data_IF_475464514005
#
_entry.id   IF_475464514005
#
_cell.length_a   1.000
_cell.length_b   1.000
_cell.length_c   1.000
_cell.angle_alpha   90.00
_cell.angle_beta   90.00
_cell.angle_gamma   90.00
#
_symmetry.space_group_name_H-M   'P 1'
#
loop_
_entity.id
_entity.type
_entity.pdbx_description
1 polymer ?
#
# COMPACT_ATOMS: atom_id res chain seq x y z
N UNK A 1 14.22 -2.41 16.58
CA UNK A 1 13.56 -3.51 15.67
C UNK A 1 12.43 -2.66 14.99
N UNK A 2 12.51 -2.41 13.57
CA UNK A 2 11.92 -2.03 13.01
C UNK A 2 10.60 -2.94 11.62
N UNK A 3 9.62 -2.43 12.35
CA UNK A 3 8.75 -3.27 11.71
C UNK A 3 8.31 -2.38 10.34
N UNK A 4 8.17 -3.11 9.16
CA UNK A 4 6.87 -2.89 7.59
C UNK A 4 5.46 -2.48 8.07
N UNK A 5 5.02 -2.46 9.27
CA UNK A 5 3.77 -1.77 9.59
C UNK A 5 3.64 -1.72 11.32
N UNK A 6 2.62 -0.95 11.77
CA UNK A 6 2.47 -1.28 12.86
C UNK A 6 1.36 -2.55 13.00
N UNK A 7 1.42 -3.51 13.65
CA UNK A 7 1.08 -4.99 13.90
C UNK A 7 -0.31 -4.58 14.17
N UNK A 8 -0.62 -3.30 15.23
CA UNK A 8 -2.21 -2.93 15.76
C UNK A 8 -3.01 -2.90 14.55
N UNK A 9 -2.76 -1.81 13.39
CA UNK A 9 -3.72 -1.05 12.42
C UNK A 9 -3.62 -2.92 11.39
N UNK A 10 -2.19 -3.39 11.48
CA UNK A 10 -2.48 -4.38 10.74
C UNK A 10 -3.73 -5.58 10.73
N UNK A 11 -3.88 -5.62 12.60
CA UNK A 11 -4.49 -7.00 12.81
C UNK A 11 -6.08 -5.91 12.52
N UNK A 12 -6.38 -4.48 12.95
CA UNK A 12 -7.54 -3.99 12.15
C UNK A 12 -8.09 -3.50 11.33
N UNK A 13 -6.85 -3.57 10.43
CA UNK A 13 -7.31 -3.52 9.00
C UNK A 13 -8.39 -5.06 8.43
N UNK A 14 -7.25 -6.61 8.98
CA UNK A 14 -7.90 -7.35 8.78
C UNK A 14 -9.43 -8.02 9.09
N UNK A 15 -9.59 -7.41 10.62
CA UNK A 15 -10.95 -7.46 11.59
C UNK A 15 -11.92 -6.21 10.39
N UNK A 16 -11.68 -5.23 10.02
CA UNK A 16 -12.25 -4.14 9.27
C UNK A 16 -12.65 -4.38 7.88
N UNK A 17 -12.07 -4.94 7.25
CA UNK A 17 -11.32 -5.12 5.88
C UNK A 17 -11.36 -6.53 4.91
N UNK A 18 -11.21 -7.57 6.22
CA UNK A 18 -11.18 -8.99 6.09
C UNK A 18 -9.63 -9.18 5.45
N UNK A 19 -8.46 -8.24 5.59
CA UNK A 19 -6.92 -8.43 5.12
C UNK A 19 -6.22 -8.04 5.98
N UNK A 20 -5.05 -8.25 6.10
CA UNK A 20 -4.20 -7.43 6.78
C UNK A 20 -3.08 -7.25 6.08
N UNK A 21 -1.91 -6.31 6.82
CA UNK A 21 -0.68 -5.86 5.59
C UNK A 21 -0.01 -6.67 4.97
N UNK A 22 -0.16 -8.19 5.54
CA UNK A 22 0.97 -9.34 5.03
C UNK A 22 0.38 -9.01 3.66
N UNK A 23 -0.73 -9.71 3.24
CA UNK A 23 -1.64 -9.96 2.08
C UNK A 23 -1.51 -8.55 1.41
N UNK A 24 -1.71 -7.03 1.85
CA UNK A 24 -1.39 -6.13 1.00
C UNK A 24 -0.32 -5.81 0.41
N UNK A 25 0.88 -6.16 1.28
CA UNK A 25 2.38 -6.56 0.92
C UNK A 25 2.67 -6.98 -0.18
N UNK A 26 1.11 -7.77 -0.85
CA UNK A 26 1.62 -8.56 -1.83
C UNK A 26 1.79 -7.73 -3.29
N UNK A 27 1.09 -7.00 -3.25
CA UNK A 27 1.22 -5.64 -4.33
C UNK A 27 2.44 -5.56 -5.21
N UNK A 28 3.47 -5.28 -4.51
CA UNK A 28 4.85 -5.00 -4.32
C UNK A 28 5.45 -6.13 -4.90
N UNK A 29 4.80 -7.37 -5.39
CA UNK A 29 5.53 -8.61 -6.16
C UNK A 29 4.92 -8.36 -7.90
N UNK A 30 4.67 -7.48 -7.70
CA UNK A 30 3.99 -7.27 -9.59
C UNK A 30 4.37 -5.17 -9.94
N UNK A 31 3.34 -5.29 -10.93
CA UNK A 31 3.68 -3.69 -10.75
C UNK A 31 2.92 -2.58 -10.29
N UNK A 32 2.80 -1.73 -10.19
CA UNK A 32 2.07 -0.81 -9.11
C UNK A 32 2.06 0.63 -9.96
N UNK A 33 0.90 1.35 -9.67
CA UNK A 33 0.70 2.72 -10.36
C UNK A 33 0.85 3.35 -9.01
N UNK A 34 1.47 4.11 -8.84
CA UNK A 34 1.74 5.00 -7.85
C UNK A 34 1.86 6.44 -8.05
N UNK A 35 1.30 7.54 -7.06
CA UNK A 35 1.65 8.62 -6.87
C UNK A 35 1.72 9.06 -5.64
N UNK A 36 2.28 10.11 -5.34
CA UNK A 36 2.37 10.99 -3.84
C UNK A 36 1.46 11.57 -3.48
N UNK A 37 0.80 11.08 -2.37
CA UNK A 37 -0.36 11.07 -1.19
C UNK A 37 0.32 12.78 -0.78
N UNK A 38 -0.74 13.54 -1.49
CA UNK A 38 -0.35 14.96 -1.09
C UNK A 38 -2.03 15.81 -0.44
N UNK A 39 -2.60 15.01 0.48
CA UNK A 39 -3.82 15.69 1.30
C UNK A 39 -3.60 16.14 2.11
N UNK A 40 -2.24 16.10 2.75
CA UNK A 40 -1.75 17.16 3.97
C UNK A 40 -0.49 16.69 4.35
N UNK A 41 0.03 17.43 5.05
CA UNK A 41 1.71 17.25 5.34
C UNK A 41 2.11 16.70 6.60
N UNK A 42 2.24 15.34 6.31
CA UNK A 42 2.75 13.95 7.36
C UNK A 42 3.77 13.59 7.91
N UNK A 43 4.86 15.06 7.65
CA UNK A 43 6.50 15.34 8.00
C UNK A 43 6.69 14.45 7.13
N UNK A 44 6.47 13.61 6.44
CA UNK A 44 7.23 12.47 5.45
C UNK A 44 6.31 12.19 4.38
N UNK A 45 6.94 12.04 3.27
CA UNK A 45 6.44 11.47 1.86
C UNK A 45 5.66 10.38 1.75
N UNK A 46 4.27 10.10 2.19
CA UNK A 46 3.77 9.02 1.64
C UNK A 46 3.21 8.22 0.02
N UNK A 47 3.38 7.30 -0.24
CA UNK A 47 2.86 7.09 -1.49
C UNK A 47 1.36 6.54 -1.53
N UNK A 48 0.69 6.60 -2.56
CA UNK A 48 -0.08 5.70 -2.64
C UNK A 48 -0.40 5.23 -3.76
N UNK A 49 -0.18 3.67 -3.66
CA UNK A 49 0.06 2.59 -4.79
C UNK A 49 -0.86 1.43 -5.07
N UNK A 50 -1.41 1.12 -6.16
CA UNK A 50 -2.18 0.11 -6.85
C UNK A 50 -2.05 -0.74 -7.08
N UNK A 51 -2.47 -1.37 -6.90
CA UNK A 51 -1.69 -3.12 -7.61
C UNK A 51 -2.78 -4.09 -7.14
N UNK A 52 -2.54 -5.46 -7.60
CA UNK A 52 -3.00 -6.39 -7.18
C UNK A 52 -2.13 -7.56 -6.22
N UNK A 53 -3.04 -8.09 -5.28
CA UNK A 53 -2.81 -9.10 -4.16
C UNK A 53 -3.42 -10.37 -4.74
N UNK A 54 -2.76 -11.51 -4.81
CA UNK A 54 -3.36 -12.51 -5.52
C UNK A 54 -4.94 -12.31 -5.98
N UNK A 55 -4.92 -11.60 -7.48
CA UNK A 55 -5.41 -10.65 -8.47
C UNK A 55 -6.63 -10.05 -8.16
N UNK A 56 -6.33 -9.55 -6.67
CA UNK A 56 -7.39 -8.65 -6.18
C UNK A 56 -6.51 -7.31 -5.94
N UNK A 57 -7.35 -6.17 -6.44
CA UNK A 57 -7.19 -4.71 -7.02
C UNK A 57 -6.98 -4.24 -5.45
N UNK A 58 -5.93 -3.42 -4.63
CA UNK A 58 -5.81 -2.89 -3.51
C UNK A 58 -5.01 -1.51 -3.70
N UNK A 59 -5.37 -0.87 -2.63
CA UNK A 59 -4.96 0.68 -2.70
C UNK A 59 -4.00 0.57 -1.15
N UNK A 60 -2.88 0.60 -1.53
CA UNK A 60 -1.74 0.69 -0.54
C UNK A 60 -1.05 2.14 -0.06
N UNK A 61 -1.34 2.58 1.21
CA UNK A 61 -0.55 3.81 1.31
C UNK A 61 0.60 3.41 1.89
N UNK A 62 1.87 3.98 1.94
CA UNK A 62 3.12 3.68 2.37
C UNK A 62 4.16 4.96 2.28
N UNK A 63 4.59 4.41 2.87
CA UNK A 63 6.25 5.40 3.20
C UNK A 63 7.63 4.67 3.32
N UNK A 64 8.58 5.23 2.30
CA UNK A 64 10.25 4.85 2.45
C UNK A 64 11.09 5.33 3.38
N UNK A 65 11.12 4.89 4.73
CA UNK A 65 12.51 5.12 5.07
C UNK A 65 14.01 4.65 5.46
N UNK A 66 14.88 5.91 5.45
CA UNK A 66 16.39 5.39 5.42
C UNK A 66 16.71 4.90 6.99
N UNK A 67 17.05 3.83 7.21
CA UNK A 67 17.40 3.05 8.51
C UNK A 67 18.30 2.19 8.00
N UNK A 68 19.26 2.98 9.30
CA UNK A 68 20.75 2.13 9.19
C UNK A 68 21.39 2.07 7.87
N UNK A 69 21.16 2.68 6.89
CA UNK A 69 22.04 2.51 5.78
C UNK A 69 20.70 1.75 4.80
N UNK A 70 19.85 1.23 5.12
CA UNK A 70 18.76 0.40 4.31
C UNK A 70 17.40 1.70 4.10
N UNK A 71 16.77 1.41 2.99
CA UNK A 71 15.21 1.56 2.99
C UNK A 71 14.28 0.24 3.45
N UNK A 72 13.47 1.10 4.27
CA UNK A 72 12.80 0.21 5.00
C UNK A 72 11.00 0.55 4.59
N UNK A 73 10.22 -0.33 4.13
CA UNK A 73 9.34 0.44 3.34
C UNK A 73 8.62 -0.06 4.44
N UNK A 74 7.21 1.16 5.07
CA UNK A 74 6.19 1.30 5.91
C UNK A 74 4.82 0.77 5.44
N UNK A 75 3.98 -0.11 5.51
CA UNK A 75 2.64 0.38 4.81
C UNK A 75 1.79 0.95 5.98
N UNK A 76 1.18 1.84 5.62
CA UNK A 76 0.43 3.07 7.13
C UNK A 76 -0.48 2.33 6.74
N UNK A 77 -1.61 2.28 5.53
CA UNK A 77 -3.16 1.57 5.20
C UNK A 77 -3.40 0.88 3.90
N UNK A 78 -3.93 -0.01 3.75
CA UNK A 78 -5.01 -0.51 3.11
C UNK A 78 -5.78 -0.95 2.64
N UNK A 79 -6.70 -0.85 1.52
CA UNK A 79 -7.93 -1.19 1.02
C UNK A 79 -8.52 -1.61 0.10
N UNK A 80 -9.54 -2.28 -0.36
CA UNK A 80 -9.48 -2.86 -1.81
C UNK A 80 -9.76 -1.50 -2.86
N UNK A 81 -9.30 -1.21 -3.84
CA UNK A 81 -9.37 -0.64 -4.68
C UNK A 81 -10.76 0.06 -5.42
N UNK A 82 -11.22 1.20 -5.58
CA UNK A 82 -12.73 1.49 -6.00
C UNK A 82 -12.43 1.64 -7.84
N UNK A 83 -13.53 2.03 -8.09
CA UNK A 83 -13.63 1.54 -9.53
C UNK A 83 -13.06 2.48 -10.20
N UNK A 84 -12.99 3.67 -9.95
CA UNK A 84 -12.06 4.44 -10.67
C UNK A 84 -10.51 3.95 -10.81
N UNK A 85 -9.94 4.08 -9.23
CA UNK A 85 -8.71 3.04 -9.40
C UNK A 85 -8.26 2.11 -10.05
N UNK A 86 -9.19 1.52 -9.96
CA UNK A 86 -9.22 -0.04 -11.19
C UNK A 86 -9.38 0.12 -12.09
N UNK A 87 -9.63 1.49 -13.01
CA UNK A 87 -9.88 1.76 -14.23
C UNK A 87 -8.54 2.44 -14.64
N UNK A 88 -7.80 3.27 -13.63
CA UNK A 88 -6.73 3.47 -14.11
C UNK A 88 -5.46 2.70 -13.75
N UNK A 89 -5.45 2.29 -12.98
CA UNK A 89 -4.30 0.37 -13.21
C UNK A 89 -4.48 0.03 -14.26
N UNK A 90 -5.60 -0.84 -14.78
CA UNK A 90 -5.87 -1.28 -15.97
C UNK A 90 -5.82 -0.49 -17.44
N UNK A 91 -5.69 1.17 -17.35
CA UNK A 91 -5.22 1.42 -18.14
C UNK A 91 -4.28 1.35 -18.55
N UNK A 92 -2.81 1.81 -17.88
CA UNK A 92 -1.30 1.33 -17.49
C UNK A 92 -0.75 -0.01 -17.48
N UNK A 93 -1.27 -1.09 -16.95
CA UNK A 93 -1.08 -2.03 -16.89
C UNK A 93 -2.02 -3.02 -17.67
N UNK A 94 -3.22 -3.55 -18.89
CA UNK A 94 -3.54 -4.03 -19.19
C UNK A 94 -3.34 -5.47 -19.29
N UNK A 95 -4.14 -6.26 -19.40
CA UNK A 95 -4.11 -7.87 -19.00
C UNK A 95 -5.22 -8.88 -18.90
#
# INVERSE_FOLDING_TARGET
>A
MHLPWDPAKSEQNLTERGFDFVFAALIFTGPTLERIDTRQDYGEVRRVALGKADGIPLTVVYTDRAEAGEVVRRIISARVSNRREREAYREIFPS
#
